data_IF_036361039123
#
_entry.id   IF_036361039123
#
_cell.length_a   1.000
_cell.length_b   1.000
_cell.length_c   1.000
_cell.angle_alpha   90.00
_cell.angle_beta   90.00
_cell.angle_gamma   90.00
#
_symmetry.space_group_name_H-M   'P 1'
#
loop_
_entity.id
_entity.type
_entity.pdbx_description
1 polymer ?
#
# COMPACT_ATOMS: atom_id res chain seq x y z
N UNK A 1 -7.36 -52.88 -69.45
CA UNK A 1 -8.33 -53.63 -67.94
C UNK A 1 -8.14 -52.58 -66.66
N UNK A 2 -9.15 -51.86 -67.00
CA UNK A 2 -10.10 -51.39 -65.72
C UNK A 2 -10.49 -52.22 -64.35
N UNK A 3 -9.61 -51.39 -63.13
CA UNK A 3 -10.20 -52.49 -62.03
C UNK A 3 -11.24 -52.04 -60.99
N UNK A 4 -12.55 -52.06 -61.22
CA UNK A 4 -13.23 -51.27 -60.24
C UNK A 4 -13.43 -51.34 -59.01
N UNK A 5 -12.92 -50.35 -58.24
CA UNK A 5 -13.13 -49.94 -56.80
C UNK A 5 -14.46 -49.90 -56.08
N UNK A 6 -15.50 -50.89 -55.45
CA UNK A 6 -16.55 -51.06 -55.08
C UNK A 6 -15.96 -50.01 -53.56
N UNK A 7 -17.20 -49.39 -53.06
CA UNK A 7 -17.44 -48.30 -51.76
C UNK A 7 -18.25 -49.21 -50.92
N UNK A 8 -17.14 -49.54 -49.43
CA UNK A 8 -17.69 -50.00 -48.48
C UNK A 8 -18.87 -49.11 -47.96
N UNK A 9 -19.75 -49.69 -47.34
CA UNK A 9 -20.55 -48.61 -46.56
C UNK A 9 -20.21 -48.18 -45.35
N UNK A 10 -20.60 -47.02 -45.06
CA UNK A 10 -19.88 -46.26 -44.01
C UNK A 10 -20.81 -46.65 -42.59
N UNK A 11 -19.92 -46.95 -41.65
CA UNK A 11 -20.36 -47.32 -40.55
C UNK A 11 -21.29 -45.77 -39.79
N UNK A 12 -22.18 -46.42 -38.20
CA UNK A 12 -22.23 -45.58 -37.88
C UNK A 12 -21.53 -44.14 -37.09
N UNK A 13 -21.63 -42.69 -37.06
CA UNK A 13 -20.29 -42.13 -36.52
C UNK A 13 -20.72 -42.31 -34.91
N UNK A 14 -19.53 -41.94 -34.22
CA UNK A 14 -19.40 -42.19 -32.62
C UNK A 14 -20.17 -40.85 -32.60
N UNK A 15 -20.87 -41.07 -31.00
CA UNK A 15 -21.87 -40.19 -30.90
C UNK A 15 -20.73 -39.55 -30.09
N UNK A 16 -20.82 -38.38 -29.69
CA UNK A 16 -19.93 -37.54 -28.69
C UNK A 16 -20.49 -37.62 -27.19
N UNK A 17 -20.47 -38.52 -26.77
CA UNK A 17 -21.38 -38.53 -25.30
C UNK A 17 -19.94 -37.25 -24.60
N UNK A 18 -20.63 -35.89 -24.54
CA UNK A 18 -19.74 -34.94 -23.81
C UNK A 18 -19.75 -35.55 -22.13
N UNK A 19 -18.35 -35.53 -21.91
CA UNK A 19 -17.96 -36.57 -20.19
C UNK A 19 -18.43 -35.48 -19.59
N UNK A 20 -18.67 -34.15 -19.54
CA UNK A 20 -19.17 -32.84 -18.72
C UNK A 20 -20.83 -32.92 -18.58
N UNK A 21 -21.86 -33.74 -19.60
CA UNK A 21 -22.86 -33.47 -19.60
C UNK A 21 -23.99 -33.31 -18.39
N UNK A 22 -23.29 -34.70 -17.34
CA UNK A 22 -23.94 -34.95 -15.79
C UNK A 22 -23.72 -33.84 -15.19
N UNK A 23 -22.30 -32.99 -14.81
CA UNK A 23 -22.67 -32.07 -13.33
C UNK A 23 -23.56 -31.23 -13.70
N UNK A 24 -24.42 -31.61 -12.97
CA UNK A 24 -25.61 -30.50 -12.11
C UNK A 24 -24.94 -29.85 -11.83
N UNK A 25 -25.50 -28.36 -12.52
CA UNK A 25 -24.86 -26.87 -11.76
C UNK A 25 -25.89 -27.27 -10.82
N UNK A 26 -25.47 -27.43 -9.34
CA UNK A 26 -25.37 -27.30 -8.13
C UNK A 26 -25.25 -25.48 -8.56
N UNK A 27 -26.30 -24.59 -8.14
CA UNK A 27 -26.49 -23.39 -7.81
C UNK A 27 -25.54 -22.91 -6.30
N UNK A 28 -24.31 -22.88 -6.14
CA UNK A 28 -23.63 -22.35 -5.26
C UNK A 28 -24.36 -21.15 -5.30
N UNK A 29 -25.31 -21.40 -4.38
CA UNK A 29 -25.84 -19.87 -3.45
C UNK A 29 -24.41 -19.22 -3.34
N UNK A 30 -23.92 -18.32 -3.89
CA UNK A 30 -22.85 -16.98 -2.86
C UNK A 30 -23.91 -16.78 -1.92
N UNK A 31 -23.43 -17.12 -0.64
CA UNK A 31 -24.01 -15.93 0.22
C UNK A 31 -23.76 -14.64 0.01
N UNK A 32 -24.97 -14.23 -0.04
CA UNK A 32 -24.66 -12.56 0.03
C UNK A 32 -23.38 -12.66 0.63
N UNK A 33 -22.41 -11.62 0.30
CA UNK A 33 -21.63 -11.01 1.03
C UNK A 33 -22.12 -9.86 1.56
N UNK A 34 -22.61 -9.86 2.36
CA UNK A 34 -23.14 -9.16 3.36
C UNK A 34 -21.57 -7.84 3.56
N UNK A 35 -21.53 -7.17 2.94
CA UNK A 35 -20.85 -5.98 3.05
C UNK A 35 -19.89 -5.55 4.77
N UNK A 36 -19.62 -6.76 5.11
CA UNK A 36 -19.03 -6.67 7.00
C UNK A 36 -17.86 -5.96 6.60
N UNK A 37 -18.01 -4.41 7.31
CA UNK A 37 -17.27 -3.57 7.57
C UNK A 37 -16.32 -4.12 7.37
N UNK A 38 -15.09 -3.86 6.48
CA UNK A 38 -13.75 -4.75 6.27
C UNK A 38 -12.97 -4.20 7.27
N UNK A 39 -12.27 -5.10 8.35
CA UNK A 39 -11.66 -5.01 9.55
C UNK A 39 -10.62 -3.81 9.58
N UNK A 40 -11.26 -2.79 10.15
CA UNK A 40 -10.37 -1.53 10.65
C UNK A 40 -8.72 -2.13 11.13
N UNK A 41 -7.79 -2.20 10.29
CA UNK A 41 -6.53 -2.30 11.27
C UNK A 41 -6.51 -1.80 12.40
N UNK A 42 -6.63 -3.26 13.28
CA UNK A 42 -6.12 -3.41 14.07
C UNK A 42 -4.69 -2.46 14.68
N UNK A 43 -3.89 -2.12 13.95
CA UNK A 43 -2.81 -1.17 13.98
C UNK A 43 -2.55 0.09 14.73
N UNK A 44 -2.32 0.02 16.16
CA UNK A 44 -2.36 1.34 17.04
C UNK A 44 -1.72 2.16 16.35
N UNK A 45 -1.97 3.75 15.98
CA UNK A 45 -1.45 4.26 15.91
C UNK A 45 -0.80 5.35 17.08
N UNK A 46 0.65 5.55 17.67
CA UNK A 46 1.40 5.75 18.38
C UNK A 46 0.55 7.37 18.88
N UNK A 47 0.38 7.50 20.19
CA UNK A 47 0.35 8.57 20.83
C UNK A 47 0.96 9.96 20.02
N UNK A 48 2.49 9.59 19.81
CA UNK A 48 3.03 10.85 19.09
C UNK A 48 3.02 11.12 18.05
N UNK A 49 2.30 10.02 17.13
CA UNK A 49 1.93 10.37 16.03
C UNK A 49 0.19 10.63 15.86
N UNK A 50 -0.23 10.84 16.99
CA UNK A 50 -1.64 11.56 17.49
C UNK A 50 -1.35 12.86 17.80
N UNK A 51 -0.19 13.10 18.16
CA UNK A 51 0.25 14.44 18.90
C UNK A 51 0.34 15.61 18.02
N UNK A 52 0.15 15.74 16.69
CA UNK A 52 -0.33 16.86 16.07
C UNK A 52 -1.23 16.21 15.18
N UNK A 53 -2.39 17.01 14.58
CA UNK A 53 -3.17 17.23 13.61
C UNK A 53 -2.88 16.29 12.30
N UNK A 54 -1.58 16.39 11.98
CA UNK A 54 -0.75 15.89 11.07
C UNK A 54 -0.74 14.60 10.92
N UNK A 55 -0.70 13.33 11.95
CA UNK A 55 -0.74 12.25 11.91
C UNK A 55 -1.66 11.53 12.20
N UNK A 56 -2.90 12.42 13.35
CA UNK A 56 -4.31 11.65 13.27
C UNK A 56 -4.92 11.54 11.68
N UNK A 57 -4.48 12.58 10.90
CA UNK A 57 -5.49 12.43 9.73
C UNK A 57 -4.70 10.72 9.03
N UNK A 58 -3.12 11.10 8.81
CA UNK A 58 -2.97 9.55 8.12
C UNK A 58 -3.55 8.67 9.29
N UNK A 59 -3.89 8.40 10.28
CA UNK A 59 -4.52 7.22 10.74
C UNK A 59 -5.74 7.09 10.04
N UNK A 60 -6.84 8.26 9.76
CA UNK A 60 -7.71 8.19 9.59
C UNK A 60 -8.24 7.70 8.24
N UNK A 61 -7.35 7.87 7.25
CA UNK A 61 -7.17 8.27 6.37
C UNK A 61 -7.30 6.27 5.65
N UNK A 62 -6.57 5.35 6.50
CA UNK A 62 -6.61 3.93 6.40
C UNK A 62 -8.28 3.44 5.90
N UNK A 63 -8.49 2.93 4.67
CA UNK A 63 -9.88 2.34 4.44
C UNK A 63 -9.24 1.01 4.12
N UNK A 64 -9.86 -0.02 4.92
CA UNK A 64 -9.96 -1.56 4.35
C UNK A 64 -10.59 -1.31 3.37
N UNK A 65 -10.39 -2.49 2.56
CA UNK A 65 -10.89 -2.43 1.06
C UNK A 65 -10.12 -1.33 0.70
N UNK A 66 -9.15 -0.93 0.12
CA UNK A 66 -8.12 0.01 -0.36
C UNK A 66 -8.57 0.08 -1.87
N UNK A 67 -9.15 1.02 -2.18
CA UNK A 67 -9.17 1.68 -3.79
C UNK A 67 -8.03 2.03 -3.85
N UNK A 68 -7.49 1.81 -5.40
CA UNK A 68 -6.04 2.85 -5.58
C UNK A 68 -6.37 3.97 -5.60
N UNK A 69 -5.53 5.09 -5.09
CA UNK A 69 -5.96 6.87 -4.99
C UNK A 69 -5.22 6.86 -6.41
N UNK A 70 -6.10 8.22 -6.98
CA UNK A 70 -5.26 8.79 -8.06
C UNK A 70 -4.08 9.22 -8.01
N UNK A 71 -2.86 8.72 -8.60
CA UNK A 71 -1.91 10.11 -8.78
C UNK A 71 -2.28 11.17 -8.86
N UNK A 72 -1.14 11.89 -7.72
CA UNK A 72 -0.84 13.35 -7.47
C UNK A 72 0.51 13.56 -7.32
N UNK A 73 0.98 14.90 -7.87
CA UNK A 73 3.06 14.94 -7.62
C UNK A 73 2.96 15.06 -6.34
N UNK A 74 3.98 14.59 -5.95
CA UNK A 74 3.77 14.20 -4.45
C UNK A 74 5.19 15.90 -3.43
N UNK A 75 5.06 16.34 -4.44
CA UNK A 75 6.03 17.85 -3.81
C UNK A 75 7.52 17.48 -3.29
N UNK A 76 7.71 16.42 -3.29
CA UNK A 76 8.79 15.78 -2.40
C UNK A 76 9.79 15.40 -3.12
N UNK A 77 9.85 15.22 -4.61
CA UNK A 77 10.95 14.50 -5.16
C UNK A 77 10.70 15.76 -6.99
N UNK A 78 12.28 15.74 -6.64
CA UNK A 78 12.89 15.84 -8.25
C UNK A 78 11.88 15.91 -9.37
N UNK A 79 11.77 16.44 -10.27
CA UNK A 79 11.05 15.90 -11.92
C UNK A 79 11.14 15.16 -12.48
N UNK A 80 12.36 14.58 -12.21
CA UNK A 80 12.55 12.81 -12.85
C UNK A 80 12.22 12.18 -12.19
N UNK A 81 12.59 12.13 -10.46
CA UNK A 81 11.70 11.21 -9.65
C UNK A 81 10.65 10.79 -9.48
N UNK A 82 10.21 12.11 -9.75
CA UNK A 82 8.56 12.38 -9.84
C UNK A 82 7.86 11.81 -11.22
N UNK A 83 8.25 12.17 -12.03
CA UNK A 83 7.90 11.07 -13.28
C UNK A 83 8.40 9.97 -13.30
N UNK A 84 9.11 9.12 -12.55
CA UNK A 84 9.38 7.67 -12.56
C UNK A 84 8.44 7.68 -11.43
N UNK A 85 8.18 8.07 -10.51
CA UNK A 85 6.94 7.36 -9.07
C UNK A 85 5.77 7.92 -9.95
N UNK A 86 5.38 8.10 -11.40
CA UNK A 86 3.59 8.41 -11.49
C UNK A 86 3.81 7.05 -12.65
N UNK A 87 4.97 6.87 -13.18
CA UNK A 87 5.50 5.53 -13.64
C UNK A 87 4.25 4.61 -13.30
N UNK A 88 5.16 4.09 -12.03
CA UNK A 88 4.89 2.81 -11.12
C UNK A 88 3.81 3.26 -10.06
N UNK A 89 3.36 4.35 -9.75
CA UNK A 89 2.59 4.19 -8.82
C UNK A 89 0.75 4.33 -9.04
N UNK A 90 0.64 3.36 -9.97
CA UNK A 90 -0.67 2.71 -10.12
C UNK A 90 -0.53 0.96 -9.19
N UNK A 91 0.51 0.26 -10.34
CA UNK A 91 1.19 -0.86 -9.72
C UNK A 91 1.63 -0.73 -8.24
N UNK A 92 2.17 0.00 -7.77
CA UNK A 92 2.49 0.31 -6.17
C UNK A 92 1.08 0.30 -5.37
N UNK A 93 0.13 1.46 -5.86
CA UNK A 93 -0.85 1.33 -5.03
C UNK A 93 -1.70 0.46 -5.08
N UNK A 94 -1.82 -0.20 -5.83
CA UNK A 94 -2.64 -1.83 -6.44
C UNK A 94 -1.89 -2.96 -5.13
N UNK A 95 -0.39 -2.79 -5.18
CA UNK A 95 0.34 -3.73 -4.71
C UNK A 95 -0.04 -3.69 -3.01
N UNK A 96 0.28 -2.26 -2.75
CA UNK A 96 0.04 -1.80 -1.50
C UNK A 96 -1.36 -2.63 -0.57
N UNK A 97 -2.61 -1.98 -1.40
CA UNK A 97 -3.60 -2.63 -0.98
C UNK A 97 -3.93 -3.90 -0.88
N UNK A 98 -3.31 -4.55 -1.29
CA UNK A 98 -3.43 -6.32 -2.05
C UNK A 98 -2.59 -6.79 -0.45
N UNK A 99 -1.56 -5.96 -0.34
CA UNK A 99 -1.18 -6.83 1.35
C UNK A 99 -1.77 -5.84 2.35
N UNK A 100 -2.75 -5.01 2.39
CA UNK A 100 -3.85 -4.18 3.66
C UNK A 100 -2.41 -3.13 4.23
N UNK A 101 -1.83 -2.50 3.05
CA UNK A 101 -0.90 -1.38 3.56
C UNK A 101 -1.89 -0.04 3.24
N UNK A 102 -1.40 0.79 4.04
CA UNK A 102 -1.84 2.52 3.70
C UNK A 102 -1.11 2.60 2.25
N UNK A 103 -1.67 3.07 1.02
CA UNK A 103 -0.88 3.59 0.17
C UNK A 103 0.12 4.92 0.04
N UNK A 104 -0.40 5.48 0.67
CA UNK A 104 0.57 6.98 1.45
C UNK A 104 1.65 6.09 2.17
N UNK A 105 1.83 5.32 3.44
CA UNK A 105 2.70 4.81 3.87
C UNK A 105 3.94 4.33 2.79
N UNK A 106 3.09 3.46 2.29
CA UNK A 106 4.25 2.53 1.02
C UNK A 106 4.46 3.29 0.04
N UNK A 107 4.16 4.71 -0.24
CA UNK A 107 4.58 5.31 -1.08
C UNK A 107 5.87 6.26 -0.83
N UNK A 108 5.29 6.81 0.27
CA UNK A 108 6.58 7.33 1.38
C UNK A 108 8.05 6.49 1.72
N UNK A 109 7.73 5.65 1.98
CA UNK A 109 8.55 4.33 2.42
C UNK A 109 9.40 4.42 0.73
N UNK A 110 9.06 4.15 0.01
CA UNK A 110 9.34 3.71 -1.36
C UNK A 110 10.42 5.43 -2.19
N UNK A 111 9.49 6.46 -1.28
CA UNK A 111 10.21 7.97 -1.52
C UNK A 111 11.40 7.72 -0.88
N UNK A 112 11.64 7.38 0.44
CA UNK A 112 12.50 7.13 0.96
C UNK A 112 13.75 6.06 0.50
N UNK A 113 13.28 5.26 0.09
CA UNK A 113 14.39 4.01 0.49
C UNK A 113 15.39 4.10 -1.97
N UNK A 114 14.64 4.64 -2.64
CA UNK A 114 14.70 4.51 -3.70
C UNK A 114 14.67 5.65 -4.79
N UNK A 115 13.91 6.83 -4.05
CA UNK A 115 13.41 7.69 -4.84
C UNK A 115 12.58 7.35 -6.53
N UNK A 116 11.82 6.01 -6.61
CA UNK A 116 11.27 5.60 -7.40
C UNK A 116 12.20 4.89 -8.75
N UNK A 117 13.72 5.04 -8.19
CA UNK A 117 14.76 4.50 -8.99
C UNK A 117 14.61 2.67 -8.73
N UNK A 118 14.13 1.99 -9.80
CA UNK A 118 14.23 0.69 -9.91
C UNK A 118 15.14 0.09 -10.22
N UNK A 119 16.34 0.29 -10.53
CA UNK A 119 17.55 -0.05 -10.77
C UNK A 119 18.46 0.41 -9.64
N UNK A 120 18.18 1.02 -8.69
CA UNK A 120 19.34 1.44 -7.95
C UNK A 120 19.84 0.55 -7.04
N UNK A 121 21.12 0.32 -6.51
CA UNK A 121 21.88 -0.40 -5.33
C UNK A 121 21.73 0.60 -4.04
N UNK A 122 22.14 -0.02 -3.13
CA UNK A 122 22.32 0.11 -1.52
C UNK A 122 23.84 0.16 -1.81
N UNK A 123 24.95 0.75 -1.07
CA UNK A 123 26.16 0.46 -0.62
C UNK A 123 26.23 -0.96 -0.22
N UNK A 124 24.55 -1.17 0.80
CA UNK A 124 24.78 -2.63 1.70
C UNK A 124 24.19 -3.74 0.50
N UNK A 125 24.37 -3.61 -0.91
CA UNK A 125 23.78 -4.50 -2.19
C UNK A 125 22.16 -4.54 -2.11
N UNK A 126 21.32 -3.67 -1.43
CA UNK A 126 19.86 -3.70 -1.38
C UNK A 126 19.60 -3.04 -2.68
N UNK A 127 18.30 -3.70 -3.28
CA UNK A 127 18.16 -3.69 -4.71
C UNK A 127 16.70 -3.05 -4.67
N UNK A 128 16.58 -1.66 -5.70
CA UNK A 128 15.18 -1.43 -6.44
C UNK A 128 14.18 -0.47 -6.08
N UNK A 129 13.01 -0.36 -6.30
CA UNK A 129 12.01 0.19 -5.43
C UNK A 129 12.21 0.26 -3.86
N UNK A 130 12.10 -0.98 -3.39
CA UNK A 130 11.81 -1.09 -2.08
C UNK A 130 13.21 -1.62 -1.12
N UNK A 131 14.17 -1.62 -1.71
CA UNK A 131 15.50 -1.78 -1.05
C UNK A 131 15.76 -3.26 -0.88
N UNK A 132 15.25 -4.44 -1.44
CA UNK A 132 15.68 -5.59 -0.63
C UNK A 132 16.95 -6.15 -0.42
N UNK A 133 17.06 -6.67 0.54
CA UNK A 133 18.58 -7.09 0.87
C UNK A 133 18.53 -8.47 0.06
N UNK A 134 19.66 -9.11 -0.68
CA UNK A 134 19.71 -10.73 -0.99
C UNK A 134 19.09 -11.51 -0.09
N UNK A 135 19.61 -11.83 0.88
CA UNK A 135 18.59 -12.29 1.77
C UNK A 135 17.04 -12.37 2.27
N UNK A 136 16.76 -11.14 2.43
CA UNK A 136 15.43 -10.44 2.41
C UNK A 136 14.60 -11.03 1.25
N UNK A 137 15.07 -11.44 0.07
CA UNK A 137 14.21 -11.54 -1.16
C UNK A 137 14.04 -13.03 -1.36
N UNK A 138 15.47 -13.76 -1.16
CA UNK A 138 15.41 -15.21 -1.24
C UNK A 138 14.74 -15.77 0.13
N UNK A 139 14.37 -15.21 0.96
CA UNK A 139 13.40 -15.94 2.26
C UNK A 139 12.03 -15.44 1.71
N UNK A 140 11.95 -14.58 0.67
CA UNK A 140 10.34 -14.18 0.68
C UNK A 140 10.21 -15.01 -0.68
N UNK A 141 11.39 -15.28 -1.41
CA UNK A 141 10.56 -16.35 -2.79
C UNK A 141 11.10 -15.12 -3.52
N UNK A 142 11.26 -14.20 -3.73
CA UNK A 142 11.04 -12.95 -4.75
C UNK A 142 12.59 -12.77 -5.78
N UNK A 143 11.96 -12.35 -7.25
CA UNK A 143 13.08 -12.04 -7.67
C UNK A 143 13.20 -10.61 -7.10
N UNK A 144 13.97 -10.14 -6.66
CA UNK A 144 14.46 -8.29 -6.32
C UNK A 144 14.87 -7.70 -7.66
N UNK A 145 14.82 -7.94 -8.76
CA UNK A 145 15.63 -7.38 -9.57
C UNK A 145 14.29 -7.31 -10.43
N UNK A 146 13.12 -8.00 -10.49
CA UNK A 146 11.99 -7.91 -11.10
C UNK A 146 11.49 -6.88 -10.25
N UNK A 147 10.71 -5.81 -11.15
CA UNK A 147 9.95 -4.57 -10.15
C UNK A 147 8.67 -5.17 -9.61
N UNK A 148 7.88 -5.95 -10.57
CA UNK A 148 6.65 -5.84 -9.27
C UNK A 148 6.87 -6.81 -8.04
N UNK A 149 7.70 -8.14 -8.59
CA UNK A 149 8.03 -9.11 -7.57
C UNK A 149 8.88 -7.99 -6.22
N UNK A 150 9.46 -7.70 -6.84
CA UNK A 150 10.59 -6.59 -5.84
C UNK A 150 9.40 -5.44 -4.75
N UNK A 151 8.05 -4.81 -5.21
CA UNK A 151 7.25 -4.07 -4.80
C UNK A 151 6.39 -5.13 -3.68
N UNK A 152 5.97 -5.94 -4.55
CA UNK A 152 5.39 -7.53 -3.87
C UNK A 152 6.13 -8.28 -2.47
N UNK A 153 7.51 -7.94 -2.34
CA UNK A 153 8.30 -8.51 -1.78
C UNK A 153 8.59 -7.55 -0.69
N UNK A 154 8.65 -6.25 -0.82
CA UNK A 154 8.80 -5.39 0.12
C UNK A 154 7.54 -4.64 0.45
N UNK A 155 6.30 -4.60 0.18
CA UNK A 155 5.40 -4.97 0.53
C UNK A 155 4.83 -6.46 1.77
N UNK A 156 5.12 -7.11 1.23
CA UNK A 156 4.79 -8.45 2.15
C UNK A 156 5.86 -8.02 3.39
N UNK A 157 6.98 -8.04 3.31
CA UNK A 157 7.97 -7.53 4.32
C UNK A 157 8.00 -6.94 5.26
N UNK A 158 7.31 -5.43 4.79
CA UNK A 158 6.50 -4.09 5.92
C UNK A 158 5.03 -4.68 6.42
N UNK A 159 4.38 -6.04 5.58
CA UNK A 159 3.22 -6.33 6.43
C UNK A 159 3.88 -7.26 7.34
N UNK A 160 4.72 -7.89 7.29
CA UNK A 160 5.08 -8.87 8.24
C UNK A 160 5.47 -8.35 9.84
N UNK A 161 6.29 -7.26 9.34
CA UNK A 161 6.45 -6.06 10.64
C UNK A 161 5.89 -5.48 11.09
N UNK A 162 4.48 -5.10 10.38
CA UNK A 162 3.45 -4.53 11.06
C UNK A 162 2.57 -5.70 11.89
N UNK A 163 2.53 -6.34 11.21
CA UNK A 163 1.94 -7.78 12.18
C UNK A 163 2.33 -7.89 13.16
N UNK A 164 3.83 -8.51 12.99
CA UNK A 164 4.68 -8.36 14.54
C UNK A 164 4.77 -7.58 15.71
N UNK A 165 4.91 -6.44 15.13
CA UNK A 165 4.50 -4.95 16.04
C UNK A 165 4.00 -3.89 16.43
N UNK A 166 2.89 -4.27 15.58
CA UNK A 166 1.77 -3.51 15.66
C UNK A 166 1.52 -2.05 15.60
N UNK A 167 2.35 -1.48 15.79
CA UNK A 167 2.53 0.00 15.38
C UNK A 167 3.76 0.30 14.12
N UNK A 168 3.41 1.41 13.61
CA UNK A 168 4.00 1.90 12.04
C UNK A 168 5.90 2.26 12.26
N UNK A 169 5.90 3.08 13.29
CA UNK A 169 7.16 3.80 13.71
C UNK A 169 8.12 2.46 14.07
N UNK A 170 7.34 1.68 14.99
CA UNK A 170 8.31 -0.03 14.81
C UNK A 170 8.53 -0.87 13.95
N UNK A 171 7.37 -1.36 13.33
CA UNK A 171 7.50 -1.60 11.88
C UNK A 171 8.69 -0.91 10.77
N UNK A 172 8.45 0.12 10.81
CA UNK A 172 9.47 0.79 9.51
C UNK A 172 10.61 0.98 10.35
N UNK A 173 11.09 0.82 11.48
CA UNK A 173 12.47 0.28 12.28
C UNK A 173 13.20 -1.35 12.30
N UNK A 174 12.17 -1.68 12.49
CA UNK A 174 12.38 -3.25 11.98
C UNK A 174 12.50 -3.23 10.21
N UNK A 175 11.97 -3.04 9.29
CA UNK A 175 12.05 -2.78 7.77
C UNK A 175 13.57 -2.40 7.86
N UNK A 176 13.93 -1.32 8.06
CA UNK A 176 15.15 -0.72 7.94
C UNK A 176 16.95 -1.59 8.57
N UNK A 177 16.66 -1.70 10.07
CA UNK A 177 17.48 -2.20 11.13
C UNK A 177 17.08 -3.55 11.05
N UNK A 178 16.62 -4.27 11.05
CA UNK A 178 15.93 -5.67 10.99
C UNK A 178 15.19 -5.84 12.52
N UNK A 179 14.15 -6.52 11.97
CA UNK A 179 13.70 -7.12 13.15
C UNK A 179 14.13 -7.17 15.07
N UNK A 180 15.25 -7.89 15.17
CA UNK A 180 16.37 -8.27 16.00
C UNK A 180 16.77 -7.26 16.89
N UNK A 181 16.52 -6.16 16.15
CA UNK A 181 17.33 -4.69 16.62
C UNK A 181 16.03 -4.01 17.59
N UNK A 182 14.94 -4.40 17.19
CA UNK A 182 13.49 -3.90 17.78
C UNK A 182 13.33 -4.26 19.10
N UNK A 183 13.58 -4.12 20.08
CA UNK A 183 13.12 -4.46 21.44
C UNK A 183 12.67 -3.71 22.27
N UNK A 184 11.48 -3.65 23.02
CA UNK A 184 10.89 -3.14 24.22
C UNK A 184 9.90 -2.12 23.72
N UNK A 185 9.50 -2.36 22.37
CA UNK A 185 8.46 -1.66 21.94
C UNK A 185 8.83 0.20 21.72
N UNK A 186 10.44 -0.38 21.50
CA UNK A 186 10.92 0.76 21.17
C UNK A 186 12.17 1.22 20.08
N UNK A 187 12.16 2.44 18.97
CA UNK A 187 13.00 2.23 18.00
C UNK A 187 14.62 2.41 18.27
N UNK A 188 14.95 1.54 17.73
CA UNK A 188 16.81 1.35 18.32
C UNK A 188 17.21 2.73 17.86
N UNK A 189 18.60 3.02 18.95
CA UNK A 189 19.34 3.95 18.71
C UNK A 189 20.13 4.36 17.74
N UNK A 190 19.74 3.72 16.80
CA UNK A 190 20.33 3.80 15.76
C UNK A 190 20.23 5.12 14.87
N UNK A 191 21.06 5.99 14.48
CA UNK A 191 20.71 7.20 13.93
C UNK A 191 20.17 7.06 12.59
N UNK A 192 20.56 6.35 11.48
CA UNK A 192 19.77 5.98 10.27
C UNK A 192 18.43 5.52 10.41
N UNK A 193 18.23 5.21 11.79
CA UNK A 193 16.64 4.00 11.23
C UNK A 193 15.87 5.10 12.12
N UNK A 194 16.31 5.83 13.20
CA UNK A 194 15.45 7.07 13.44
C UNK A 194 15.21 8.37 12.04
N UNK A 195 15.91 8.44 11.64
CA UNK A 195 16.20 9.35 10.59
C UNK A 195 15.22 8.35 9.73
N UNK A 196 15.42 7.16 9.55
CA UNK A 196 14.58 6.76 8.77
C UNK A 196 13.16 6.55 8.97
N UNK A 197 12.78 6.36 9.89
CA UNK A 197 11.57 6.22 10.03
C UNK A 197 10.13 7.47 10.33
N UNK A 198 11.59 8.73 11.23
CA UNK A 198 10.86 10.09 11.58
C UNK A 198 10.67 10.92 9.18
N UNK A 199 11.81 10.49 8.68
CA UNK A 199 11.37 11.07 7.58
C UNK A 199 10.08 10.27 6.62
N UNK A 200 9.94 9.31 6.72
CA UNK A 200 8.75 8.31 5.79
C UNK A 200 7.52 8.51 6.63
N UNK A 201 7.41 8.72 8.12
CA UNK A 201 6.52 9.27 8.93
C UNK A 201 5.73 11.09 8.68
N UNK A 202 6.83 12.00 8.42
CA UNK A 202 6.87 13.00 7.80
C UNK A 202 6.16 13.33 6.24
N UNK A 203 7.16 12.03 5.22
CA UNK A 203 6.71 12.33 4.16
C UNK A 203 5.25 11.49 3.77
N UNK A 204 4.53 10.69 4.29
CA UNK A 204 3.53 9.99 4.35
C UNK A 204 2.50 11.19 5.07
N UNK A 205 2.66 12.37 6.15
CA UNK A 205 1.75 12.95 6.40
C UNK A 205 1.64 13.98 5.14
N UNK A 206 2.57 14.59 4.15
CA UNK A 206 2.78 15.36 3.36
C UNK A 206 1.93 14.61 2.50
N UNK A 207 1.80 13.36 1.82
CA UNK A 207 1.35 12.89 1.31
C UNK A 207 -0.42 12.68 0.95
N UNK A 208 -0.79 12.74 2.83
CA UNK A 208 -2.17 12.28 2.64
C UNK A 208 -2.80 14.00 3.01
N UNK A 209 -2.11 14.99 2.58
CA UNK A 209 -2.70 16.21 2.61
C UNK A 209 -2.69 17.04 4.28
N UNK A 210 -2.51 16.05 4.99
CA UNK A 210 -2.04 16.09 6.37
C UNK A 210 -1.55 17.46 7.20
N UNK A 211 -0.64 17.74 6.25
CA UNK A 211 0.41 19.39 6.35
C UNK A 211 -0.64 20.54 6.00
N UNK A 212 -1.18 20.46 5.45
CA UNK A 212 -2.06 21.80 4.56
C UNK A 212 -3.51 22.43 4.97
N UNK A 213 -3.70 21.86 6.52
CA UNK A 213 -4.81 22.74 7.17
C UNK A 213 -4.61 23.40 8.40
N UNK A 214 -2.99 24.02 8.23
CA UNK A 214 -2.63 25.02 9.19
C UNK A 214 -3.37 26.45 9.05
N UNK A 215 -4.75 26.54 8.19
CA UNK A 215 -6.11 27.38 8.33
C UNK A 215 -6.08 28.42 9.38
N UNK A 216 -5.05 29.58 9.80
CA UNK A 216 -4.86 29.73 11.38
C UNK A 216 -6.22 30.40 11.75
N UNK A 217 -7.43 29.44 11.84
CA UNK A 217 -8.57 29.36 12.61
C UNK A 217 -8.22 29.18 13.95
N UNK A 218 -7.26 29.97 14.80
CA UNK A 218 -7.34 29.89 16.24
C UNK A 218 -8.78 30.14 16.52
N UNK A 219 -9.57 28.78 17.28
CA UNK A 219 -10.82 28.92 17.93
C UNK A 219 -10.54 29.47 19.69
N UNK A 220 -10.57 30.73 19.13
CA UNK A 220 -10.66 31.44 20.29
C UNK A 220 -12.01 31.13 21.43
N UNK A 221 -11.81 30.53 22.03
CA UNK A 221 -12.33 30.06 23.44
C UNK A 221 -12.70 31.49 24.54
N UNK A 222 -13.87 31.45 24.19
CA UNK A 222 -14.98 32.61 24.92
C UNK A 222 -14.32 32.67 26.45
N UNK A 223 -14.57 33.53 27.79
CA UNK A 223 -14.31 33.14 29.02
C UNK A 223 -15.62 31.62 29.47
N UNK A 224 -16.54 31.70 29.05
CA UNK A 224 -17.21 30.33 29.47
C UNK A 224 -17.25 29.28 28.40
N UNK A 225 -16.03 29.06 28.05
CA UNK A 225 -15.96 27.75 27.05
C UNK A 225 -16.94 27.03 26.05
N UNK A 226 -17.74 27.98 25.40
CA UNK A 226 -18.62 27.94 24.87
C UNK A 226 -18.32 27.85 23.20
N UNK A 227 -18.11 27.38 22.15
CA UNK A 227 -17.67 27.48 20.64
C UNK A 227 -18.44 29.04 20.10
N UNK A 228 -18.10 30.31 19.82
CA UNK A 228 -18.71 31.24 18.80
C UNK A 228 -18.72 30.95 17.49
N UNK A 229 -19.55 30.73 17.02
CA UNK A 229 -20.00 30.68 15.55
C UNK A 229 -20.02 32.00 14.89
N UNK A 230 -19.25 32.85 14.49
CA UNK A 230 -19.20 34.25 13.55
C UNK A 230 -19.65 33.59 12.30
N UNK A 231 -20.85 34.23 12.00
CA UNK A 231 -21.67 34.19 10.98
C UNK A 231 -20.83 35.49 10.30
N UNK A 232 -20.03 35.55 9.01
CA UNK A 232 -20.32 36.61 8.95
C UNK A 232 -20.90 36.77 7.25
N UNK A 233 -21.77 38.10 7.92
CA UNK A 233 -22.65 38.45 6.91
C UNK A 233 -21.42 39.16 5.41
N UNK A 234 -21.88 39.17 4.20
CA UNK A 234 -21.49 39.50 2.76
C UNK A 234 -22.50 40.61 2.66
N UNK A 235 -22.32 41.75 2.82
CA UNK A 235 -22.85 42.79 2.86
C UNK A 235 -22.70 43.15 1.32
N UNK A 236 -23.56 42.75 0.37
CA UNK A 236 -23.39 43.34 -1.25
C UNK A 236 -24.15 44.88 -1.59
N UNK A 237 -23.68 46.13 -1.51
CA UNK A 237 -23.53 47.28 -1.97
C UNK A 237 -24.03 47.27 -3.09
N UNK A 238 -24.97 47.88 -4.02
CA UNK A 238 -25.18 48.26 -5.33
C UNK A 238 -24.51 49.12 -5.79
#
# INVERSE_FOLDING_TARGET
>A
MASAFSPQPSGPAPTSEDPFASVGVAQLEVPAFEAGIAPVSAIPVPLWMRGGSLFAAAAATYVPGCAPTEYRPSGLLSSDAEYRRRGFYGLMANIACQYGLPVGLFDAMIIRESRYNASIYSPKKAFGLTQLMPGTAAGLGVNRYDVEQNLKGGARYLREQLDRFGQYHLALAAYNAGPGRVRNGTVPRIVETQDYVSNILLNWSKLTGASGSNDGRAMRFGPSGTPVVSRSAVVTSF
#
